data_IF_551958010166
#
_entry.id   IF_551958010166
#
_cell.length_a   1.000
_cell.length_b   1.000
_cell.length_c   1.000
_cell.angle_alpha   90.00
_cell.angle_beta   90.00
_cell.angle_gamma   90.00
#
_symmetry.space_group_name_H-M   'P 1'
#
loop_
_entity.id
_entity.type
_entity.pdbx_description
1 polymer ?
#
# COMPACT_ATOMS: atom_id res chain seq x y z
N UNK A 1 -6.08 -12.68 -3.28
CA UNK A 1 -5.63 -13.30 -2.76
C UNK A 1 -4.63 -14.14 -3.12
N UNK A 2 -5.18 -15.67 -4.56
CA UNK A 2 -4.52 -16.22 -4.66
C UNK A 2 -3.49 -15.43 -5.71
N UNK A 3 -3.27 -14.92 -6.52
CA UNK A 3 -2.62 -13.67 -7.44
C UNK A 3 -1.92 -13.00 -6.53
N UNK A 4 -1.47 -13.01 -5.28
CA UNK A 4 -0.83 -12.05 -4.39
C UNK A 4 -0.16 -13.09 -3.92
N UNK A 5 -0.10 -14.74 -3.59
CA UNK A 5 1.17 -15.07 -2.61
C UNK A 5 2.25 -14.96 -2.78
N UNK A 6 2.70 -15.10 -3.88
CA UNK A 6 4.00 -14.69 -4.37
C UNK A 6 4.93 -13.59 -3.54
N UNK A 7 3.76 -12.45 -3.01
CA UNK A 7 4.24 -11.55 -2.60
C UNK A 7 4.01 -11.57 -0.54
N UNK A 8 3.67 -12.82 -0.09
CA UNK A 8 3.88 -12.79 1.20
C UNK A 8 4.94 -12.50 2.04
N UNK A 9 6.03 -13.15 1.95
CA UNK A 9 7.08 -12.64 2.16
C UNK A 9 7.58 -10.73 1.60
N UNK A 10 7.07 -10.08 1.32
CA UNK A 10 7.53 -9.41 0.69
C UNK A 10 6.84 -7.72 1.35
N UNK A 11 7.45 -6.95 1.69
CA UNK A 11 7.01 -5.60 2.40
C UNK A 11 5.86 -4.74 0.97
N UNK A 12 4.77 -4.72 1.51
CA UNK A 12 3.77 -4.31 0.66
C UNK A 12 3.24 -2.69 1.17
N UNK A 13 3.64 -1.62 0.11
CA UNK A 13 3.44 -0.41 0.54
C UNK A 13 2.18 0.05 -0.50
N UNK A 14 1.02 0.18 0.11
CA UNK A 14 -0.18 0.86 -0.11
C UNK A 14 -0.43 2.13 -0.06
N UNK A 15 -0.43 2.55 -1.26
CA UNK A 15 -0.68 3.97 -1.41
C UNK A 15 -1.94 4.60 -2.10
N UNK A 16 -2.57 5.71 -1.98
CA UNK A 16 -3.49 6.18 -2.81
C UNK A 16 -3.01 7.83 -3.06
N UNK A 17 -4.31 8.70 -3.66
CA UNK A 17 -3.99 9.79 -3.22
C UNK A 17 -3.90 10.90 -2.15
N UNK A 18 -4.45 10.74 -0.76
CA UNK A 18 -4.60 11.12 0.49
C UNK A 18 -4.32 10.62 1.62
N UNK A 19 -4.38 9.15 1.31
CA UNK A 19 -4.24 8.33 2.60
C UNK A 19 -5.28 7.40 2.78
N UNK A 20 -6.33 7.73 2.98
CA UNK A 20 -7.86 7.56 3.71
C UNK A 20 -8.39 5.84 2.99
N UNK A 21 -7.98 5.56 1.71
CA UNK A 21 -8.86 4.48 1.06
C UNK A 21 -7.77 3.64 0.87
N UNK A 22 -6.32 3.68 1.05
CA UNK A 22 -5.00 2.86 1.46
C UNK A 22 -4.97 2.18 2.40
N UNK A 23 -5.88 3.07 3.43
CA UNK A 23 -6.05 2.63 5.11
C UNK A 23 -6.57 0.92 5.31
N UNK A 24 -8.29 1.01 4.76
CA UNK A 24 -8.53 0.36 4.82
C UNK A 24 -8.40 -1.08 3.85
N UNK A 25 -7.42 -0.83 2.92
CA UNK A 25 -6.88 -2.25 1.60
C UNK A 25 -5.82 -2.51 2.77
N UNK A 26 -4.99 -1.33 3.04
CA UNK A 26 -3.88 -2.44 3.83
C UNK A 26 -3.76 -2.76 5.27
N UNK A 27 -5.56 -2.95 5.53
CA UNK A 27 -6.41 -3.24 6.83
C UNK A 27 -6.32 -5.10 6.72
N UNK A 28 -7.07 -4.88 5.15
CA UNK A 28 -7.55 -6.44 4.88
C UNK A 28 -6.57 -7.15 4.48
N UNK A 29 -5.13 -6.28 3.61
CA UNK A 29 -4.08 -7.20 3.43
C UNK A 29 -3.34 -7.95 4.22
N UNK A 30 -3.26 -6.76 5.71
CA UNK A 30 -3.36 -7.52 7.03
C UNK A 30 -3.45 -8.34 7.74
N UNK A 31 -4.90 -8.56 7.15
CA UNK A 31 -5.65 -9.40 8.02
C UNK A 31 -5.75 -11.20 7.20
N UNK A 32 -5.37 -10.79 6.07
CA UNK A 32 -4.85 -11.69 5.32
C UNK A 32 -3.28 -12.23 4.99
N UNK A 33 -2.47 -12.03 6.38
CA UNK A 33 -1.30 -12.12 6.52
C UNK A 33 -0.55 -12.06 5.71
N UNK A 34 -0.49 -10.31 5.14
CA UNK A 34 0.49 -10.06 4.07
C UNK A 34 0.54 -8.66 5.33
N UNK A 35 2.48 -8.91 4.90
CA UNK A 35 2.70 -7.40 5.71
C UNK A 35 3.08 -6.24 4.72
N UNK A 36 1.72 -5.48 4.94
CA UNK A 36 1.30 -4.15 4.64
C UNK A 36 1.41 -3.22 5.24
N UNK A 37 1.62 -1.81 4.38
CA UNK A 37 1.54 -0.33 5.49
C UNK A 37 1.46 0.40 4.37
N UNK A 38 0.52 1.36 4.77
CA UNK A 38 -0.18 2.90 4.40
C UNK A 38 0.88 3.63 4.26
N UNK A 39 0.79 4.20 3.45
CA UNK A 39 1.33 5.44 3.40
C UNK A 39 0.81 6.64 3.56
N UNK A 40 1.21 7.03 4.59
CA UNK A 40 0.30 8.26 5.30
C UNK A 40 0.52 9.62 4.68
N UNK A 41 -0.85 10.68 4.22
CA UNK A 41 -1.11 11.67 3.25
C UNK A 41 -1.15 10.94 2.04
N UNK A 42 -0.65 9.92 1.47
CA UNK A 42 -1.20 8.92 0.02
C UNK A 42 0.33 10.14 -0.38
N UNK A 43 0.20 9.94 -2.26
CA UNK A 43 1.10 10.83 -3.25
C UNK A 43 1.28 11.74 -3.09
N UNK A 44 0.09 12.51 -2.47
CA UNK A 44 0.13 14.36 -1.73
C UNK A 44 1.36 14.53 -1.58
N UNK A 45 1.87 13.74 -0.68
CA UNK A 45 2.75 14.31 1.03
C UNK A 45 4.46 13.11 0.03
N UNK A 46 4.10 13.05 -0.90
CA UNK A 46 5.08 12.12 -1.02
C UNK A 46 5.94 13.04 -2.05
N UNK A 47 7.81 12.78 -1.46
CA UNK A 47 8.70 13.69 -1.45
C UNK A 47 9.97 13.20 -2.36
N UNK A 48 9.37 11.68 -2.93
CA UNK A 48 10.05 11.57 -3.60
C UNK A 48 10.08 11.62 -5.10
N UNK A 49 10.93 10.54 -6.05
CA UNK A 49 10.89 11.22 -7.30
C UNK A 49 9.22 10.61 -7.72
N UNK A 50 8.76 11.63 -8.59
CA UNK A 50 7.62 10.95 -9.52
C UNK A 50 7.73 11.23 -10.92
N UNK A 51 7.40 9.91 -11.65
CA UNK A 51 7.44 10.07 -13.32
C UNK A 51 5.73 10.52 -13.55
N UNK A 52 6.09 11.53 -14.33
CA UNK A 52 4.75 11.68 -14.77
C UNK A 52 4.57 11.16 -16.71
N UNK A 53 3.70 10.53 -17.16
CA UNK A 53 3.52 10.64 -18.56
C UNK A 53 2.62 11.58 -18.99
#
# INVERSE_FOLDING_TARGET
MKDLENYRNKTIIVYCRSGNFSESATKILNENGFKAFNMIGGINVWEGEVVHN
#
